data_IF_424408343232
#
_entry.id   IF_424408343232
#
_cell.length_a   1.000
_cell.length_b   1.000
_cell.length_c   1.000
_cell.angle_alpha   90.00
_cell.angle_beta   90.00
_cell.angle_gamma   90.00
#
_symmetry.space_group_name_H-M   'P 1'
#
loop_
_entity.id
_entity.type
_entity.pdbx_description
1 polymer ?
#
# COMPACT_ATOMS: atom_id res chain seq x y z
N UNK A 1 -23.96 -24.30 -23.16
CA UNK A 1 -23.41 -22.96 -23.72
C UNK A 1 -21.68 -23.52 -23.32
N UNK A 2 -20.66 -23.79 -24.50
CA UNK A 2 -19.77 -24.12 -24.29
C UNK A 2 -18.97 -23.33 -23.42
N UNK A 3 -18.72 -22.09 -23.50
CA UNK A 3 -17.91 -20.94 -23.26
C UNK A 3 -18.37 -20.38 -21.82
N UNK A 4 -17.21 -20.12 -20.71
CA UNK A 4 -18.44 -19.44 -19.74
C UNK A 4 -16.86 -18.92 -18.96
N UNK A 5 -17.77 -17.30 -18.42
CA UNK A 5 -16.67 -16.91 -17.35
C UNK A 5 -16.75 -16.85 -16.23
N UNK A 6 -15.86 -17.32 -15.39
CA UNK A 6 -15.24 -17.50 -13.95
C UNK A 6 -14.14 -16.11 -13.13
N UNK A 7 -14.68 -15.12 -12.37
CA UNK A 7 -14.36 -14.35 -11.92
C UNK A 7 -13.08 -14.84 -11.02
N UNK A 8 -11.82 -14.06 -11.06
CA UNK A 8 -11.36 -14.95 -9.51
C UNK A 8 -11.67 -14.06 -8.45
N UNK A 9 -11.21 -15.10 -7.38
CA UNK A 9 -11.48 -14.49 -6.15
C UNK A 9 -10.71 -14.59 -4.90
N UNK A 10 -10.76 -13.83 -4.04
CA UNK A 10 -9.58 -14.41 -2.87
C UNK A 10 -10.06 -14.34 -1.50
N UNK A 11 -9.84 -15.62 -0.62
CA UNK A 11 -10.00 -16.01 0.41
C UNK A 11 -10.02 -14.76 1.50
N UNK A 12 -10.95 -14.49 2.16
CA UNK A 12 -11.31 -13.57 3.37
C UNK A 12 -10.56 -13.72 4.43
N UNK A 13 -10.62 -15.36 4.90
CA UNK A 13 -9.52 -15.66 5.70
C UNK A 13 -8.02 -15.73 6.40
N UNK A 14 -7.64 -15.14 4.73
CA UNK A 14 -6.38 -14.99 4.83
C UNK A 14 -5.83 -13.55 4.79
N UNK A 15 -6.83 -12.81 3.61
CA UNK A 15 -6.25 -11.44 3.09
C UNK A 15 -7.07 -10.27 4.13
N UNK A 16 -8.38 -10.81 5.04
CA UNK A 16 -8.74 -9.75 5.96
C UNK A 16 -8.60 -10.03 7.35
N UNK A 17 -9.30 -11.16 8.06
CA UNK A 17 -9.11 -11.74 8.99
C UNK A 17 -7.61 -12.00 9.49
N UNK A 18 -6.72 -12.76 8.87
CA UNK A 18 -5.26 -13.18 9.16
C UNK A 18 -4.83 -11.65 9.22
N UNK A 19 -4.61 -11.33 8.07
CA UNK A 19 -3.65 -10.00 7.09
C UNK A 19 -3.75 -9.06 8.66
N UNK A 20 -5.18 -8.66 8.82
CA UNK A 20 -5.57 -7.46 9.41
C UNK A 20 -6.64 -7.79 10.20
N UNK A 21 -5.84 -8.12 11.96
CA UNK A 21 -6.91 -8.21 12.71
C UNK A 21 -7.54 -7.06 13.12
N UNK A 22 -6.52 -5.67 13.23
CA UNK A 22 -7.31 -4.55 13.62
C UNK A 22 -8.34 -4.71 13.04
N UNK A 23 -8.87 -4.61 11.60
CA UNK A 23 -10.15 -4.32 10.79
C UNK A 23 -11.31 -5.64 11.27
N UNK A 24 -10.05 -6.77 11.60
CA UNK A 24 -10.95 -7.64 11.64
C UNK A 24 -12.05 -7.74 13.00
N UNK A 25 -11.32 -7.23 13.96
CA UNK A 25 -11.96 -6.66 15.11
C UNK A 25 -12.86 -5.85 15.17
N UNK A 26 -13.35 -4.47 14.64
CA UNK A 26 -14.13 -4.25 14.01
C UNK A 26 -15.28 -4.33 13.18
N UNK A 27 -15.08 -5.43 12.48
CA UNK A 27 -16.27 -6.05 11.36
C UNK A 27 -16.70 -7.26 12.63
N UNK A 28 -15.63 -7.79 13.52
CA UNK A 28 -16.73 -8.50 14.80
C UNK A 28 -17.78 -7.87 15.48
N UNK A 29 -17.36 -7.08 16.21
CA UNK A 29 -18.07 -5.92 16.84
C UNK A 29 -19.56 -5.48 15.82
N UNK A 30 -19.13 -5.32 14.81
CA UNK A 30 -20.37 -4.93 14.16
C UNK A 30 -21.58 -5.87 13.33
N UNK A 31 -20.73 -6.75 13.07
CA UNK A 31 -21.77 -7.64 12.22
C UNK A 31 -20.98 -9.65 12.25
N UNK A 32 -20.78 -9.44 13.59
CA UNK A 32 -20.18 -10.73 14.24
C UNK A 32 -19.34 -11.76 13.71
N UNK A 33 -18.70 -12.67 13.81
CA UNK A 33 -17.77 -13.74 13.10
C UNK A 33 -17.92 -14.09 11.95
N UNK A 34 -19.38 -13.97 11.66
CA UNK A 34 -19.70 -15.55 10.75
C UNK A 34 -19.22 -14.73 8.94
N UNK A 35 -18.69 -13.73 9.30
CA UNK A 35 -18.71 -13.26 7.51
C UNK A 35 -17.49 -13.54 7.09
N UNK A 36 -16.26 -14.18 7.90
CA UNK A 36 -15.37 -14.90 7.37
C UNK A 36 -15.18 -16.11 6.29
N UNK A 37 -16.70 -16.89 6.79
CA UNK A 37 -17.32 -18.05 5.94
C UNK A 37 -17.86 -17.19 4.69
N UNK A 38 -18.98 -16.59 4.87
CA UNK A 38 -19.98 -15.66 4.26
C UNK A 38 -19.69 -14.20 3.72
N UNK A 39 -18.93 -13.65 3.13
CA UNK A 39 -18.41 -12.53 2.70
C UNK A 39 -19.20 -11.83 2.42
N UNK A 40 -20.60 -11.83 1.85
CA UNK A 40 -21.59 -11.35 1.42
C UNK A 40 -22.35 -10.02 2.63
N UNK A 41 -22.39 -11.04 3.64
CA UNK A 41 -22.77 -10.39 5.37
C UNK A 41 -21.90 -9.15 5.54
N UNK A 42 -20.83 -8.28 4.33
CA UNK A 42 -19.62 -6.96 4.47
C UNK A 42 -21.20 -6.01 4.19
N UNK A 43 -21.96 -6.67 3.03
CA UNK A 43 -22.93 -5.43 3.12
C UNK A 43 -23.83 -4.41 3.96
N UNK A 44 -23.72 -5.60 5.43
CA UNK A 44 -24.65 -5.25 6.48
C UNK A 44 -23.62 -4.10 6.88
N UNK A 45 -22.38 -3.45 6.98
CA UNK A 45 -21.74 -2.50 7.47
C UNK A 45 -22.05 -1.19 7.08
N UNK A 46 -22.71 -1.32 5.15
CA UNK A 46 -23.47 0.02 4.70
C UNK A 46 -24.22 0.58 5.99
N UNK A 47 -25.40 0.03 7.01
CA UNK A 47 -26.15 0.70 8.34
C UNK A 47 -24.91 1.23 9.02
N UNK A 48 -23.88 1.24 9.13
CA UNK A 48 -22.66 1.41 10.17
C UNK A 48 -22.08 2.82 9.18
N UNK A 49 -22.27 3.31 8.49
CA UNK A 49 -21.11 4.47 7.91
C UNK A 49 -21.34 5.37 8.02
N UNK A 50 -22.70 6.05 8.51
CA UNK A 50 -22.64 7.37 9.15
C UNK A 50 -22.43 7.66 10.67
N UNK A 51 -22.17 6.19 11.57
CA UNK A 51 -22.05 6.18 12.69
C UNK A 51 -20.45 6.68 12.99
N UNK A 52 -19.89 7.84 13.79
CA UNK A 52 -18.66 8.76 13.63
C UNK A 52 -18.24 7.36 15.01
N UNK A 53 -18.50 6.68 15.56
CA UNK A 53 -17.45 5.92 16.43
C UNK A 53 -17.24 4.76 15.66
N UNK A 54 -17.72 4.41 14.48
CA UNK A 54 -17.17 3.31 13.63
C UNK A 54 -16.42 3.77 12.74
N UNK A 55 -16.54 5.11 12.07
CA UNK A 55 -15.50 5.12 10.84
C UNK A 55 -13.67 5.84 11.86
N UNK A 56 -13.90 6.36 13.29
CA UNK A 56 -13.01 6.41 13.87
C UNK A 56 -12.34 4.96 14.16
N UNK A 57 -12.90 3.72 14.17
CA UNK A 57 -12.49 2.60 14.75
C UNK A 57 -11.93 1.74 13.45
N UNK A 58 -12.40 1.95 12.03
CA UNK A 58 -11.85 1.79 10.86
C UNK A 58 -10.63 2.93 10.54
N UNK A 59 -10.41 3.92 10.84
CA UNK A 59 -9.34 4.54 10.86
C UNK A 59 -8.39 4.44 11.44
N UNK A 60 -8.39 4.23 13.35
CA UNK A 60 -7.69 3.52 14.17
C UNK A 60 -7.05 2.26 13.42
N UNK A 61 -7.71 1.43 13.35
CA UNK A 61 -7.22 0.12 12.37
C UNK A 61 -6.45 0.67 11.30
N UNK A 62 -7.02 0.94 10.22
CA UNK A 62 -5.66 1.57 9.52
C UNK A 62 -4.47 2.10 9.82
N UNK A 63 -4.74 3.10 10.78
CA UNK A 63 -3.38 3.76 11.30
C UNK A 63 -2.23 2.85 11.73
N UNK A 64 -3.10 2.02 12.62
CA UNK A 64 -2.12 0.75 13.54
C UNK A 64 -1.26 -0.21 12.18
N UNK A 65 -2.09 -0.54 11.39
CA UNK A 65 -1.55 -1.11 10.16
C UNK A 65 -0.35 -0.59 9.32
N UNK A 66 -0.17 0.94 9.54
CA UNK A 66 0.42 1.50 8.72
C UNK A 66 1.65 2.19 9.66
N UNK A 67 1.52 1.80 10.93
CA UNK A 67 2.51 2.16 12.24
C UNK A 67 3.23 0.81 12.01
N UNK A 68 2.79 -0.72 11.57
CA UNK A 68 3.36 -1.97 11.59
C UNK A 68 4.23 -2.12 10.28
N UNK A 69 3.78 -1.36 9.47
CA UNK A 69 4.49 -1.40 8.06
C UNK A 69 5.64 -0.44 7.94
N UNK A 70 5.85 0.84 8.75
CA UNK A 70 6.58 2.10 8.57
C UNK A 70 7.47 1.08 9.64
N UNK A 71 7.22 0.46 11.11
CA UNK A 71 8.32 -0.17 11.75
C UNK A 71 8.73 -1.35 10.72
N UNK A 72 8.43 -1.89 10.09
CA UNK A 72 9.05 -3.17 8.88
C UNK A 72 10.11 -1.94 8.23
N UNK A 73 9.43 -1.15 7.31
CA UNK A 73 10.54 -0.28 6.42
C UNK A 73 11.22 0.39 7.17
N UNK A 74 11.34 0.63 8.23
CA UNK A 74 12.53 0.97 9.16
C UNK A 74 13.35 0.23 9.18
N UNK A 75 13.42 -1.31 10.00
CA UNK A 75 14.15 -2.03 10.81
C UNK A 75 14.76 -2.76 9.29
N UNK A 76 14.32 -2.56 8.10
CA UNK A 76 14.56 -2.98 6.77
C UNK A 76 15.50 -2.79 6.34
N UNK A 77 15.18 -1.22 5.89
CA UNK A 77 15.65 -0.07 5.32
C UNK A 77 16.58 0.80 5.57
N UNK A 78 16.23 0.89 6.75
CA UNK A 78 16.42 1.66 7.38
C UNK A 78 15.92 3.43 6.92
N UNK A 79 14.47 3.61 6.62
CA UNK A 79 13.92 4.37 6.29
C UNK A 79 13.00 4.51 7.19
N UNK A 80 13.12 5.83 7.32
CA UNK A 80 11.53 6.07 8.34
C UNK A 80 10.67 6.96 7.47
N UNK A 81 9.47 6.65 7.59
CA UNK A 81 8.38 6.83 6.99
C UNK A 81 7.55 7.54 7.83
N UNK A 82 6.82 8.42 7.56
CA UNK A 82 5.45 9.09 8.33
C UNK A 82 4.04 8.63 7.86
N UNK A 83 3.79 7.54 9.00
CA UNK A 83 2.20 6.74 8.99
C UNK A 83 1.08 8.25 9.02
N UNK A 84 1.67 9.41 9.20
CA UNK A 84 0.40 9.94 8.88
C UNK A 84 0.32 10.21 7.50
N UNK A 85 1.29 10.20 6.40
CA UNK A 85 1.13 10.23 5.30
C UNK A 85 0.62 9.36 4.25
N UNK A 86 0.00 9.70 3.49
CA UNK A 86 -1.11 8.90 2.61
C UNK A 86 0.19 7.48 1.98
N UNK A 87 -0.40 6.59 1.65
CA UNK A 87 0.65 4.80 1.61
C UNK A 87 -0.02 4.42 0.30
N UNK A 88 1.19 5.04 -0.93
CA UNK A 88 0.70 4.64 -2.21
C UNK A 88 1.57 3.63 -2.77
N UNK A 89 0.54 2.63 -2.78
CA UNK A 89 0.95 0.90 -2.49
C UNK A 89 0.82 0.60 -4.38
N UNK A 90 1.94 0.04 -5.00
CA UNK A 90 2.19 -0.73 -5.88
C UNK A 90 2.93 -1.63 -5.71
N UNK A 91 2.11 -3.04 -5.39
CA UNK A 91 2.70 -4.01 -5.51
C UNK A 91 2.50 -5.37 -5.79
N UNK A 92 3.02 -6.01 -7.33
CA UNK A 92 3.11 -7.00 -8.07
C UNK A 92 4.51 -7.04 -8.88
N UNK A 93 4.38 -8.27 -9.75
CA UNK A 93 5.42 -8.85 -10.70
C UNK A 93 5.90 -6.93 -11.16
N UNK A 94 7.44 -7.53 -11.69
CA UNK A 94 7.31 -6.34 -12.55
C UNK A 94 7.81 -6.32 -13.71
N UNK A 95 6.96 -5.93 -14.53
CA UNK A 95 6.70 -5.73 -15.84
C UNK A 95 5.83 -4.70 -16.37
N UNK A 96 6.79 -4.04 -17.92
CA UNK A 96 6.17 -3.06 -18.77
C UNK A 96 4.74 -2.90 -18.99
N UNK A 97 3.82 -4.20 -19.27
CA UNK A 97 2.48 -3.95 -18.91
C UNK A 97 1.23 -3.18 -17.44
N UNK A 98 2.82 -4.07 -16.42
CA UNK A 98 1.80 -3.21 -15.17
C UNK A 98 2.53 -2.12 -14.58
N UNK A 99 3.09 -1.10 -15.78
CA UNK A 99 3.39 0.49 -15.72
C UNK A 99 4.10 0.90 -14.47
N UNK A 100 5.37 0.13 -13.44
CA UNK A 100 5.51 0.75 -12.63
C UNK A 100 6.70 2.01 -13.22
N UNK A 101 7.18 1.74 -14.21
CA UNK A 101 7.91 3.02 -14.94
C UNK A 101 6.93 4.40 -15.14
N UNK A 102 4.98 4.51 -15.53
CA UNK A 102 4.30 5.50 -15.17
C UNK A 102 4.39 5.53 -13.94
N UNK A 103 4.38 5.25 -13.03
CA UNK A 103 4.46 4.87 -11.25
C UNK A 103 5.07 6.23 -11.00
N UNK A 104 6.53 5.94 -11.58
CA UNK A 104 7.37 6.17 -10.97
C UNK A 104 7.96 7.98 -11.47
N UNK A 105 7.44 7.72 -12.83
CA UNK A 105 7.26 9.42 -13.74
C UNK A 105 6.36 10.16 -12.98
N UNK A 106 5.24 9.86 -12.76
CA UNK A 106 4.68 10.42 -11.72
C UNK A 106 5.01 11.06 -10.34
N UNK A 107 6.30 9.86 -9.93
CA UNK A 107 6.73 10.28 -8.47
C UNK A 107 7.91 11.23 -8.88
N UNK A 108 8.16 11.01 -9.92
CA UNK A 108 9.49 12.51 -10.28
C UNK A 108 8.56 13.87 -10.75
N UNK A 109 7.26 13.78 -10.90
CA UNK A 109 6.76 15.07 -11.44
C UNK A 109 6.33 15.49 -9.77
N UNK A 110 5.78 15.03 -9.08
CA UNK A 110 5.30 15.16 -7.63
C UNK A 110 6.72 15.60 -7.29
N UNK A 111 8.24 15.46 -7.12
CA UNK A 111 9.13 15.63 -6.44
C UNK A 111 9.97 16.81 -7.33
N UNK A 112 9.37 17.27 -8.56
CA UNK A 112 9.41 18.15 -9.59
C UNK A 112 8.86 19.49 -8.98
N UNK A 113 7.82 19.05 -8.95
CA UNK A 113 6.36 20.50 -8.08
C UNK A 113 6.20 20.56 -7.03
N UNK A 114 7.03 20.15 -6.51
CA UNK A 114 7.33 19.95 -4.64
C UNK A 114 8.52 21.36 -4.37
N UNK A 115 9.74 20.88 -5.71
CA UNK A 115 10.87 22.07 -5.73
C UNK A 115 10.31 22.82 -6.03
N UNK A 116 9.42 23.38 -6.99
CA UNK A 116 9.27 24.29 -8.09
C UNK A 116 8.39 25.69 -6.96
N UNK A 117 7.43 24.61 -6.29
CA UNK A 117 6.64 25.45 -5.31
C UNK A 117 6.47 24.89 -4.12
N UNK A 118 7.12 25.16 -3.02
CA UNK A 118 7.73 25.03 -1.59
C UNK A 118 6.23 25.18 -0.77
N UNK A 119 5.52 25.93 -1.32
CA UNK A 119 4.19 26.41 -0.72
C UNK A 119 3.57 26.18 -0.52
N UNK A 120 2.78 25.14 -2.06
CA UNK A 120 1.82 23.96 -2.12
C UNK A 120 1.38 23.58 -1.35
N UNK A 121 0.31 23.42 -0.52
CA UNK A 121 -0.69 22.43 -0.01
C UNK A 121 -0.91 21.34 -0.36
N UNK A 122 -0.06 20.07 -0.26
CA UNK A 122 0.07 18.93 -0.38
C UNK A 122 0.04 17.71 0.52
N UNK A 123 -0.97 16.53 0.20
CA UNK A 123 -1.10 15.38 1.19
C UNK A 123 0.55 14.77 1.29
N UNK A 124 1.20 14.76 2.36
CA UNK A 124 2.20 13.70 2.30
C UNK A 124 1.96 12.39 1.61
N UNK A 125 3.14 12.17 1.04
CA UNK A 125 3.25 10.61 0.03
C UNK A 125 4.18 9.67 0.62
N UNK A 126 3.78 8.33 1.23
CA UNK A 126 4.54 7.75 0.86
C UNK A 126 4.46 6.87 0.00
N UNK A 127 5.22 6.43 -1.31
CA UNK A 127 4.78 6.00 -2.23
C UNK A 127 5.77 4.60 -2.15
N UNK A 128 5.51 3.29 -2.26
CA UNK A 128 5.69 1.93 -1.76
C UNK A 128 5.71 0.99 -2.82
N UNK A 129 6.72 0.62 -3.50
CA UNK A 129 6.95 -0.27 -4.82
C UNK A 129 7.53 -1.59 -4.44
N UNK A 130 6.98 -3.30 -4.26
CA UNK A 130 7.18 -4.19 -4.13
C UNK A 130 7.08 -5.00 -5.57
N UNK A 131 7.88 -5.88 -5.60
CA UNK A 131 7.78 -7.25 -6.72
C UNK A 131 9.30 -7.65 -6.88
N UNK A 132 9.29 -8.74 -7.91
CA UNK A 132 9.87 -9.05 -8.69
C UNK A 132 10.10 -9.24 -10.01
N UNK A 133 11.13 -8.74 -10.82
CA UNK A 133 11.47 -9.38 -12.21
C UNK A 133 12.14 -10.26 -12.66
N UNK A 134 11.94 -11.38 -13.68
CA UNK A 134 12.27 -12.40 -14.25
C UNK A 134 14.05 -12.03 -14.36
N UNK A 135 14.37 -13.14 -14.09
CA UNK A 135 16.32 -12.54 -14.15
C UNK A 135 16.79 -12.47 -15.36
N UNK A 136 15.75 -13.10 -16.25
CA UNK A 136 16.34 -12.77 -18.01
C UNK A 136 15.63 -11.24 -18.56
N UNK A 137 14.66 -10.58 -17.63
CA UNK A 137 14.00 -9.73 -18.18
C UNK A 137 14.59 -8.28 -17.93
N UNK A 138 15.87 -7.91 -18.49
CA UNK A 138 16.31 -6.40 -18.51
C UNK A 138 15.88 -5.69 -18.64
N UNK A 139 14.90 -5.14 -19.30
CA UNK A 139 14.23 -3.76 -19.00
C UNK A 139 13.26 -3.74 -17.72
N UNK A 140 12.58 -5.10 -16.93
CA UNK A 140 11.85 -5.08 -15.92
C UNK A 140 12.97 -4.53 -14.73
N UNK A 141 14.06 -5.34 -14.81
CA UNK A 141 15.63 -4.73 -14.09
C UNK A 141 15.75 -3.46 -13.89
N UNK A 142 15.95 -2.55 -15.10
CA UNK A 142 16.25 -1.69 -15.26
C UNK A 142 15.15 -0.51 -14.76
N UNK A 143 13.64 -0.96 -14.68
CA UNK A 143 12.55 -0.36 -13.75
C UNK A 143 12.99 -0.18 -12.22
N UNK A 144 13.45 -1.63 -11.99
CA UNK A 144 13.65 -1.62 -10.39
C UNK A 144 14.96 -0.42 -9.66
N UNK A 145 15.88 -0.68 -10.99
CA UNK A 145 17.11 0.34 -10.35
C UNK A 145 16.67 1.75 -10.38
N UNK A 146 15.72 2.26 -11.61
CA UNK A 146 15.28 3.58 -12.03
C UNK A 146 14.43 4.23 -10.61
N UNK A 147 13.75 3.40 -10.35
CA UNK A 147 12.99 3.35 -8.43
C UNK A 147 13.97 3.43 -7.42
N UNK A 148 14.89 2.61 -7.57
CA UNK A 148 15.71 2.86 -6.36
C UNK A 148 16.65 4.01 -6.45
N UNK A 149 17.04 4.27 -7.60
CA UNK A 149 17.83 5.35 -7.89
C UNK A 149 17.26 7.23 -7.50
N UNK A 150 15.31 6.68 -7.87
CA UNK A 150 14.80 8.16 -7.94
C UNK A 150 14.61 7.99 -6.36
N UNK A 151 14.51 6.76 -5.85
CA UNK A 151 14.03 6.77 -3.92
C UNK A 151 15.24 7.67 -3.39
N UNK A 152 16.58 7.13 -3.61
CA UNK A 152 17.93 7.48 -2.55
C UNK A 152 17.90 8.92 -3.05
N UNK A 153 17.41 9.94 -3.88
CA UNK A 153 17.35 11.11 -4.64
C UNK A 153 16.23 12.17 -3.59
N UNK A 154 15.15 11.25 -3.54
CA UNK A 154 14.17 12.06 -3.17
C UNK A 154 14.44 12.04 -1.65
N UNK A 155 14.54 10.92 -1.06
CA UNK A 155 14.75 10.32 0.57
C UNK A 155 15.82 11.25 1.08
N UNK A 156 16.80 11.50 0.21
CA UNK A 156 18.15 12.26 1.18
C UNK A 156 18.04 14.19 0.37
N UNK A 157 17.22 14.40 -0.11
CA UNK A 157 16.52 15.51 -0.62
C UNK A 157 16.21 16.44 0.66
N UNK A 158 16.99 17.63 1.36
CA UNK A 158 16.33 18.22 2.33
C UNK A 158 15.00 18.37 1.62
N UNK A 159 15.23 19.25 1.16
CA UNK A 159 14.16 20.27 0.22
C UNK A 159 12.16 19.83 0.40
N UNK A 160 12.57 18.09 0.24
CA UNK A 160 11.26 17.30 0.31
C UNK A 160 10.62 17.29 1.83
N UNK A 161 12.02 17.44 2.85
CA UNK A 161 11.27 17.28 4.17
C UNK A 161 10.10 15.51 4.13
N UNK A 162 8.90 15.73 4.70
CA UNK A 162 8.03 15.09 5.24
C UNK A 162 7.45 14.72 3.97
N UNK A 163 7.17 15.58 2.63
CA UNK A 163 6.10 15.63 2.33
C UNK A 163 6.03 14.23 1.25
N UNK A 164 7.12 13.80 0.67
CA UNK A 164 7.90 12.71 -0.26
C UNK A 164 8.25 11.70 -0.08
N UNK A 165 8.37 10.70 0.43
CA UNK A 165 8.95 9.31 0.51
C UNK A 165 8.70 8.14 -0.76
N UNK A 166 9.89 7.67 -0.78
CA UNK A 166 9.50 6.67 -2.25
C UNK A 166 10.02 4.98 -1.23
N UNK A 167 9.99 4.06 -1.46
CA UNK A 167 10.35 2.64 -0.54
C UNK A 167 10.07 1.72 -1.92
N UNK A 168 11.22 1.13 -2.29
CA UNK A 168 11.06 -0.18 -2.99
C UNK A 168 11.16 -1.32 -1.82
N UNK A 169 10.66 -2.21 -1.19
CA UNK A 169 10.27 -3.42 -0.16
C UNK A 169 10.84 -4.35 -1.79
N UNK A 170 12.02 -4.99 -1.03
CA UNK A 170 12.55 -6.32 -1.65
C UNK A 170 12.23 -7.80 -0.92
N UNK A 171 12.17 -8.29 -2.03
CA UNK A 171 11.90 -10.07 -1.91
C UNK A 171 10.29 -10.28 -1.61
N UNK A 172 9.43 -9.25 -2.62
CA UNK A 172 7.96 -9.32 -2.51
C UNK A 172 7.68 -10.98 -2.34
N UNK A 173 6.24 -11.23 -0.81
CA UNK A 173 5.83 -12.60 -1.07
C UNK A 173 4.91 -12.26 -0.54
N UNK A 174 3.89 -13.78 0.33
CA UNK A 174 2.96 -13.49 0.72
C UNK A 174 3.15 -12.95 2.25
N UNK A 175 3.75 -13.37 2.77
CA UNK A 175 4.13 -12.79 4.37
C UNK A 175 4.44 -11.73 4.37
N UNK A 176 5.07 -10.36 3.04
CA UNK A 176 5.26 -9.23 2.97
C UNK A 176 3.31 -8.73 2.83
N UNK A 177 3.33 -9.59 1.72
CA UNK A 177 1.46 -8.75 1.43
C UNK A 177 0.48 -8.39 2.61
N UNK A 178 0.50 -9.19 3.52
CA UNK A 178 -0.35 -9.24 4.53
C UNK A 178 0.19 -8.23 5.42
N UNK A 179 1.26 -8.12 5.72
CA UNK A 179 1.97 -6.51 6.57
C UNK A 179 1.59 -5.31 5.42
N UNK A 180 1.73 -5.12 3.90
CA UNK A 180 1.27 -4.50 3.32
C UNK A 180 0.14 -3.79 2.68
N UNK A 181 -0.89 -4.74 2.32
CA UNK A 181 -2.30 -4.81 2.01
C UNK A 181 -3.20 -3.83 2.94
N UNK A 182 -3.04 -4.41 4.30
CA UNK A 182 -3.84 -3.47 5.45
C UNK A 182 -3.39 -2.12 5.43
N UNK A 183 -2.67 -1.62 5.21
CA UNK A 183 -1.82 -0.25 5.09
C UNK A 183 -1.81 0.28 4.54
N UNK A 184 -1.93 -0.40 3.01
CA UNK A 184 -2.58 0.73 2.09
C UNK A 184 -3.56 1.37 2.31
#
# INVERSE_FOLDING_TARGET
>A
TRFCNKTNGVTPRRWLALANPPLAAVLDDCIGQTWRTDLSQLSEIKANVDYPSFLQAVQRAKRQNKERLALYIAKTLNVVVNPDALFDVQIKRIHEYKRQLLNVLHVITLYNRLLADPDIERVPRVVIFAGKAASAYYAAKQIIRLINDVAKVINNDPRVHTQLKVVFIPNYGVSLAQIIIPAA
#
